data_IF_949312608765
#
_entry.id   IF_949312608765
#
_cell.length_a   1.000
_cell.length_b   1.000
_cell.length_c   1.000
_cell.angle_alpha   90.00
_cell.angle_beta   90.00
_cell.angle_gamma   90.00
#
_symmetry.space_group_name_H-M   'P 1'
#
loop_
_entity.id
_entity.type
_entity.pdbx_description
1 polymer ?
#
# COMPACT_ATOMS: atom_id res chain seq x y z
N UNK A 1 -18.48 -33.91 64.12
CA UNK A 1 -17.11 -34.13 63.44
C UNK A 1 -17.21 -34.46 61.94
N UNK A 2 -17.59 -33.43 61.38
CA UNK A 2 -17.76 -33.45 59.76
C UNK A 2 -16.69 -34.33 59.00
N UNK A 3 -16.89 -35.26 58.03
CA UNK A 3 -16.11 -36.03 57.06
C UNK A 3 -16.11 -35.28 55.71
N UNK A 4 -15.11 -34.75 55.44
CA UNK A 4 -14.55 -34.30 54.30
C UNK A 4 -13.92 -35.21 53.34
N UNK A 5 -14.91 -35.70 52.66
CA UNK A 5 -14.93 -36.05 51.00
C UNK A 5 -13.36 -35.51 50.25
N UNK A 6 -12.43 -36.19 49.92
CA UNK A 6 -11.15 -35.47 48.75
C UNK A 6 -11.84 -35.84 47.74
N UNK A 7 -12.86 -35.32 46.64
CA UNK A 7 -12.75 -35.95 45.13
C UNK A 7 -11.67 -35.66 44.32
N UNK A 8 -11.02 -36.16 43.63
CA UNK A 8 -9.43 -36.26 42.88
C UNK A 8 -10.09 -35.97 41.70
N UNK A 9 -9.76 -34.76 40.90
CA UNK A 9 -9.91 -34.82 39.86
C UNK A 9 -8.79 -34.90 38.47
N UNK A 10 -8.76 -36.53 37.83
CA UNK A 10 -8.21 -36.50 37.17
C UNK A 10 -8.32 -35.62 35.59
N UNK A 11 -7.08 -35.08 35.84
CA UNK A 11 -6.67 -33.79 34.77
C UNK A 11 -6.87 -35.41 33.27
N UNK A 12 -7.61 -35.14 32.26
CA UNK A 12 -7.73 -35.86 30.96
C UNK A 12 -6.67 -35.33 30.15
N UNK A 13 -5.20 -35.99 29.71
CA UNK A 13 -4.19 -35.30 28.64
C UNK A 13 -5.32 -34.91 27.37
N UNK A 14 -5.37 -33.88 27.01
CA UNK A 14 -5.66 -32.57 25.93
C UNK A 14 -4.50 -33.55 24.76
N UNK A 15 -4.93 -34.20 24.12
CA UNK A 15 -4.39 -34.75 22.77
C UNK A 15 -3.86 -33.75 22.02
N UNK A 16 -2.71 -33.06 21.42
CA UNK A 16 -2.50 -32.36 21.03
C UNK A 16 -2.84 -32.76 19.51
N UNK A 17 -3.47 -31.83 19.10
CA UNK A 17 -4.08 -31.64 17.43
C UNK A 17 -2.87 -31.31 16.41
N UNK A 18 -1.92 -32.65 16.25
CA UNK A 18 -1.15 -31.69 14.92
C UNK A 18 -2.41 -31.40 14.13
N UNK A 19 -2.92 -30.06 14.10
CA UNK A 19 -3.16 -29.64 12.72
C UNK A 19 -1.97 -29.48 12.14
N UNK A 20 -1.69 -30.36 10.60
CA UNK A 20 -1.01 -30.18 9.43
C UNK A 20 -1.08 -28.61 9.59
N UNK A 21 -0.35 -27.72 8.88
CA UNK A 21 0.03 -26.34 8.63
C UNK A 21 -0.94 -25.96 7.54
N UNK A 22 -1.51 -25.58 7.47
CA UNK A 22 -2.48 -25.06 5.87
C UNK A 22 -1.89 -24.44 5.32
N UNK A 23 -1.92 -25.16 4.10
CA UNK A 23 -1.33 -24.76 3.07
C UNK A 23 -1.44 -23.05 2.84
N UNK A 24 -0.38 -22.72 2.84
CA UNK A 24 -0.66 -21.08 2.68
C UNK A 24 -1.17 -20.83 1.05
N UNK A 25 -2.57 -19.85 1.06
CA UNK A 25 -3.25 -19.33 0.02
C UNK A 25 -2.41 -18.92 -1.35
N UNK A 26 -1.35 -18.18 -1.17
CA UNK A 26 0.01 -17.85 -2.07
C UNK A 26 1.11 -18.84 -2.22
N UNK A 27 1.56 -18.78 -3.26
CA UNK A 27 2.70 -19.41 -4.17
C UNK A 27 3.81 -19.08 -3.59
N UNK A 28 4.93 -19.51 -3.41
CA UNK A 28 6.21 -18.94 -3.68
C UNK A 28 6.72 -18.17 -4.56
N UNK A 29 7.69 -16.70 -4.78
CA UNK A 29 8.09 -16.63 -5.66
C UNK A 29 8.60 -17.30 -6.59
N UNK A 30 8.43 -17.08 -7.65
CA UNK A 30 8.95 -17.86 -8.92
C UNK A 30 9.28 -17.68 -10.35
N UNK A 31 9.25 -15.90 -10.32
CA UNK A 31 9.44 -15.01 -11.69
C UNK A 31 11.21 -14.39 -11.31
N UNK A 32 12.06 -14.98 -10.06
CA UNK A 32 13.27 -13.82 -10.25
C UNK A 32 13.95 -13.55 -11.08
N UNK A 33 14.28 -13.92 -12.39
CA UNK A 33 15.39 -13.15 -13.30
C UNK A 33 14.39 -12.36 -13.94
N UNK A 34 13.03 -12.25 -14.07
CA UNK A 34 12.22 -11.30 -14.44
C UNK A 34 12.18 -10.23 -13.58
N UNK A 35 11.72 -10.48 -12.75
CA UNK A 35 11.41 -9.61 -11.58
C UNK A 35 12.68 -8.63 -11.13
N UNK A 36 13.66 -9.62 -11.13
CA UNK A 36 15.37 -8.64 -10.64
C UNK A 36 15.24 -7.82 -12.00
N UNK A 37 14.70 -7.82 -13.07
CA UNK A 37 15.62 -7.35 -14.11
C UNK A 37 14.52 -5.95 -14.42
N UNK A 38 13.36 -6.27 -13.98
CA UNK A 38 12.38 -4.88 -13.67
C UNK A 38 12.67 -4.00 -12.69
N UNK A 39 13.20 -4.11 -11.63
CA UNK A 39 13.54 -3.87 -10.23
C UNK A 39 15.14 -2.96 -10.53
N UNK A 40 15.72 -3.66 -11.10
CA UNK A 40 17.06 -2.53 -12.01
C UNK A 40 16.99 -1.61 -12.35
N UNK A 41 15.89 -1.69 -13.17
CA UNK A 41 15.27 0.26 -13.86
C UNK A 41 14.73 1.17 -12.83
N UNK A 42 14.16 0.82 -11.50
CA UNK A 42 13.91 1.70 -10.80
C UNK A 42 14.89 2.60 -9.98
N UNK A 43 14.73 4.20 -10.33
CA UNK A 43 15.47 4.78 -10.04
C UNK A 43 14.76 6.03 -8.96
N UNK A 44 16.06 6.09 -8.48
CA UNK A 44 16.02 7.22 -6.85
C UNK A 44 15.44 8.63 -7.67
N UNK A 45 16.45 8.75 -8.45
CA UNK A 45 15.95 10.01 -9.25
C UNK A 45 14.55 10.26 -9.77
N UNK A 46 13.70 9.15 -10.12
CA UNK A 46 12.67 9.37 -10.48
C UNK A 46 11.44 9.34 -9.92
N UNK A 47 11.68 8.61 -8.62
CA UNK A 47 11.00 8.95 -7.08
C UNK A 47 11.06 10.18 -6.96
N UNK A 48 12.51 10.79 -7.03
CA UNK A 48 12.58 12.48 -6.43
C UNK A 48 12.00 13.35 -7.54
N UNK A 49 11.99 13.35 -8.34
CA UNK A 49 11.36 14.24 -9.44
C UNK A 49 9.75 13.71 -9.44
N UNK A 50 8.93 12.89 -9.24
CA UNK A 50 7.73 12.64 -8.89
C UNK A 50 7.25 13.59 -7.94
N UNK A 51 7.74 12.88 -6.78
CA UNK A 51 7.30 13.36 -5.12
C UNK A 51 8.08 15.18 -5.46
N UNK A 52 8.80 15.23 -5.91
CA UNK A 52 9.01 16.76 -5.91
C UNK A 52 7.98 17.99 -6.42
N UNK A 53 7.24 16.80 -6.99
CA UNK A 53 5.89 17.41 -8.03
C UNK A 53 4.70 17.77 -6.60
N UNK A 54 4.08 16.32 -6.48
CA UNK A 54 3.21 16.30 -5.67
C UNK A 54 3.52 16.62 -3.98
N UNK A 55 4.93 16.87 -3.90
CA UNK A 55 5.00 17.93 -2.59
C UNK A 55 4.98 19.30 -2.80
N UNK A 56 5.08 19.93 -3.74
CA UNK A 56 4.55 21.25 -4.59
C UNK A 56 3.24 21.46 -4.20
N UNK A 57 2.69 20.87 -4.60
CA UNK A 57 1.07 21.33 -4.41
C UNK A 57 1.20 21.81 -2.92
N UNK A 58 0.08 22.97 -2.97
CA UNK A 58 0.15 23.64 -1.42
C UNK A 58 -0.09 22.34 -0.23
N UNK A 59 -1.56 21.68 -0.48
CA UNK A 59 -1.84 20.87 0.19
C UNK A 59 -2.85 19.90 -0.65
N UNK A 60 -2.15 18.35 -0.49
CA UNK A 60 -3.12 17.54 -1.13
C UNK A 60 -4.58 17.47 -0.88
N UNK A 61 -5.01 17.68 0.58
CA UNK A 61 -6.27 17.30 1.39
C UNK A 61 -7.57 17.58 0.23
N UNK A 62 -8.27 16.09 0.59
CA UNK A 62 -9.19 15.74 -0.38
C UNK A 62 -10.47 16.64 -0.71
N UNK A 63 -10.61 17.38 0.33
CA UNK A 63 -11.71 18.66 0.12
C UNK A 63 -11.08 19.65 0.05
N UNK A 64 -9.93 20.46 -0.81
CA UNK A 64 -9.35 21.32 -1.44
C UNK A 64 -9.10 21.66 -2.86
N UNK A 65 -9.19 22.79 -3.23
CA UNK A 65 -8.86 22.86 -4.77
C UNK A 65 -7.52 22.75 -5.43
N UNK A 66 -6.31 22.22 -4.60
CA UNK A 66 -5.19 22.10 -4.59
C UNK A 66 -5.03 20.33 -4.45
N UNK A 67 -5.90 20.00 -3.56
CA UNK A 67 -6.06 18.32 -3.33
C UNK A 67 -6.66 17.99 -4.81
N UNK A 68 -8.07 18.61 -5.28
CA UNK A 68 -8.57 18.24 -6.41
C UNK A 68 -7.36 18.30 -7.58
N UNK A 69 -6.63 19.66 -8.00
CA UNK A 69 -5.86 19.42 -8.92
C UNK A 69 -4.96 18.88 -8.71
N UNK A 70 -4.35 18.23 -7.41
CA UNK A 70 -3.14 17.03 -7.49
C UNK A 70 -3.57 15.57 -8.00
N UNK A 71 -5.19 15.46 -7.99
CA UNK A 71 -5.65 14.31 -8.16
C UNK A 71 -5.73 14.46 -9.96
N UNK A 72 -5.93 15.04 -10.28
CA UNK A 72 -6.39 15.73 -12.16
C UNK A 72 -4.93 15.28 -12.46
N UNK A 73 -3.62 15.49 -11.87
CA UNK A 73 -2.61 15.82 -12.14
C UNK A 73 -1.74 14.52 -12.19
N UNK A 74 -1.99 13.84 -11.22
CA UNK A 74 -2.19 12.30 -11.46
C UNK A 74 -2.48 11.75 -12.37
N UNK A 75 -3.72 11.73 -12.49
CA UNK A 75 -4.43 11.16 -13.46
C UNK A 75 -4.13 11.32 -15.09
N UNK A 76 -3.53 12.40 -15.01
CA UNK A 76 -3.18 12.59 -16.50
C UNK A 76 -1.45 12.64 -16.50
N UNK A 77 -0.56 12.41 -15.64
CA UNK A 77 0.61 11.86 -16.03
C UNK A 77 0.55 10.48 -15.42
N UNK A 78 -0.33 10.14 -15.27
CA UNK A 78 -0.43 7.87 -15.48
C UNK A 78 -0.69 7.75 -16.75
N UNK A 79 -1.63 8.53 -17.14
CA UNK A 79 -1.15 8.59 -19.14
C UNK A 79 -0.95 8.64 -19.57
N UNK A 80 0.26 9.42 -19.28
CA UNK A 80 1.21 9.57 -19.91
C UNK A 80 2.30 8.52 -19.91
N UNK A 81 2.34 7.98 -18.81
CA UNK A 81 3.20 7.11 -18.62
C UNK A 81 2.88 5.65 -19.15
N UNK A 82 1.51 5.32 -19.44
CA UNK A 82 1.11 4.44 -19.84
C UNK A 82 0.61 4.57 -21.64
N UNK A 83 1.36 5.23 -21.83
CA UNK A 83 1.12 6.36 -23.34
C UNK A 83 1.75 5.13 -24.48
N UNK A 84 0.62 4.67 -25.27
CA UNK A 84 0.84 3.78 -26.67
C UNK A 84 0.88 2.07 -26.06
N UNK A 85 -0.07 2.07 -24.89
CA UNK A 85 0.25 0.55 -24.39
C UNK A 85 -2.20 0.22 -24.22
N UNK A 86 -2.25 0.10 -25.42
CA UNK A 86 -3.84 0.04 -25.75
C UNK A 86 -4.25 -1.47 -24.49
N UNK A 87 -3.97 -2.03 -23.86
CA UNK A 87 -4.01 -3.44 -23.21
C UNK A 87 -3.93 -2.66 -21.12
N UNK A 88 -3.82 -1.07 -21.62
CA UNK A 88 -3.94 -0.58 -20.09
C UNK A 88 -4.89 0.45 -20.09
N UNK A 89 -5.68 0.98 -19.42
CA UNK A 89 -6.42 1.81 -18.90
C UNK A 89 -6.32 2.68 -17.83
N UNK A 90 -6.78 4.00 -17.85
CA UNK A 90 -6.31 5.05 -16.50
C UNK A 90 -7.82 5.61 -16.40
N UNK A 91 -8.48 5.81 -14.87
CA UNK A 91 -9.69 6.33 -15.12
C UNK A 91 -9.93 7.19 -13.74
N UNK A 92 -10.58 7.73 -13.28
CA UNK A 92 -10.98 8.72 -12.52
C UNK A 92 -12.36 8.41 -11.61
N UNK A 93 -12.38 7.29 -10.16
CA UNK A 93 -13.17 7.36 -9.56
C UNK A 93 -14.10 8.49 -9.15
N UNK A 94 -14.87 8.93 -8.93
CA UNK A 94 -15.72 10.40 -8.71
C UNK A 94 -16.13 10.04 -7.40
N UNK A 95 -16.26 11.46 -6.41
CA UNK A 95 -16.68 10.98 -4.64
C UNK A 95 -18.00 11.87 -5.22
N UNK A 96 -18.82 11.57 -4.32
CA UNK A 96 -19.77 12.66 -4.19
C UNK A 96 -19.72 13.62 -3.49
N UNK A 97 -19.01 13.87 -2.65
CA UNK A 97 -19.34 14.56 -1.52
C UNK A 97 -18.28 15.67 -1.44
N UNK A 98 -16.85 15.84 -2.37
CA UNK A 98 -15.34 16.10 -2.11
C UNK A 98 -14.83 16.03 -3.80
N UNK A 99 -14.06 17.52 -4.07
CA UNK A 99 -13.51 17.08 -5.90
C UNK A 99 -12.57 16.42 -6.02
N UNK A 100 -11.96 15.94 -4.86
CA UNK A 100 -10.95 14.94 -5.47
C UNK A 100 -11.10 13.45 -5.50
N UNK A 101 -10.43 13.11 -6.88
CA UNK A 101 -10.78 11.71 -7.37
C UNK A 101 -10.01 10.86 -6.82
N UNK A 102 -10.53 9.21 -6.90
CA UNK A 102 -9.16 8.44 -6.91
C UNK A 102 -8.61 8.00 -8.07
N UNK A 103 -7.71 7.41 -8.45
CA UNK A 103 -6.86 7.06 -9.73
C UNK A 103 -6.99 5.45 -9.59
N UNK A 104 -7.41 5.23 -10.38
CA UNK A 104 -7.38 3.57 -11.23
C UNK A 104 -6.47 3.54 -12.39
N UNK A 105 -5.78 2.50 -12.20
CA UNK A 105 -4.88 2.44 -13.40
C UNK A 105 -5.13 0.74 -13.84
N UNK A 106 -5.87 0.27 -15.12
CA UNK A 106 -5.89 -1.32 -15.71
C UNK A 106 -5.12 -1.64 -16.35
N UNK A 107 -4.47 -2.63 -15.79
CA UNK A 107 -4.05 -3.92 -16.89
C UNK A 107 -5.10 -4.91 -17.09
N UNK A 108 -4.99 -5.26 -18.37
CA UNK A 108 -6.20 -6.35 -18.97
C UNK A 108 -4.56 -7.19 -18.75
N UNK A 109 -5.84 -8.31 -17.59
CA UNK A 109 -5.46 -9.44 -17.67
C UNK A 109 -5.81 -10.39 -18.86
N UNK A 110 -4.65 -11.47 -19.47
CA UNK A 110 -4.87 -12.35 -20.85
C UNK A 110 -6.36 -13.04 -20.16
N UNK A 111 -6.66 -13.65 -19.05
CA UNK A 111 -7.51 -13.91 -18.80
C UNK A 111 -8.56 -12.77 -17.78
N UNK A 112 -9.40 -11.92 -18.18
CA UNK A 112 -10.19 -10.74 -17.59
C UNK A 112 -11.12 -11.13 -16.64
N UNK A 113 -11.08 -12.39 -16.53
CA UNK A 113 -12.56 -13.11 -15.17
C UNK A 113 -11.42 -13.33 -14.00
N UNK A 114 -10.08 -13.55 -13.99
CA UNK A 114 -9.34 -13.87 -12.74
C UNK A 114 -9.54 -12.33 -12.14
N UNK A 115 -9.41 -13.22 -10.59
CA UNK A 115 -9.83 -12.46 -9.07
C UNK A 115 -8.25 -11.25 -9.71
N UNK A 116 -8.39 -10.17 -9.30
CA UNK A 116 -7.37 -8.93 -10.08
C UNK A 116 -6.59 -8.85 -8.17
N UNK A 117 -5.28 -8.12 -8.75
CA UNK A 117 -3.98 -8.03 -7.90
C UNK A 117 -3.92 -7.01 -7.91
N UNK A 118 -3.75 -5.72 -7.26
CA UNK A 118 -4.06 -4.63 -6.47
C UNK A 118 -2.48 -4.00 -6.24
N UNK A 119 -1.84 -2.82 -6.36
CA UNK A 119 -1.03 -2.16 -5.64
C UNK A 119 -1.77 -0.80 -5.07
N UNK A 120 -1.73 -0.30 -4.39
CA UNK A 120 -2.38 1.24 -4.48
C UNK A 120 -1.91 2.19 -2.78
N UNK A 121 -1.98 3.26 -2.99
CA UNK A 121 -1.59 4.61 -1.71
C UNK A 121 -2.57 5.48 -1.56
N UNK A 122 -2.30 6.34 -0.75
CA UNK A 122 -3.60 7.65 -0.89
C UNK A 122 -2.49 8.95 -1.57
N UNK A 123 -3.61 9.98 -1.99
CA UNK A 123 -2.88 10.58 -3.02
C UNK A 123 -3.03 12.21 -1.87
N UNK A 124 -4.02 12.19 -0.69
CA UNK A 124 -4.29 13.09 0.01
C UNK A 124 -3.23 13.52 1.16
N UNK A 125 -3.41 14.60 1.21
CA UNK A 125 -2.61 14.89 2.89
C UNK A 125 -2.82 16.24 3.54
N UNK A 126 -2.31 16.03 4.64
CA UNK A 126 -2.89 16.88 5.58
C UNK A 126 -2.08 17.66 6.76
N UNK A 127 -2.15 18.40 7.41
CA UNK A 127 -0.80 19.30 8.28
C UNK A 127 -1.94 19.81 9.29
N UNK A 128 -2.82 19.13 10.25
CA UNK A 128 -3.54 19.32 11.39
C UNK A 128 -2.83 18.89 12.90
N UNK A 129 -1.90 18.44 12.63
CA UNK A 129 -0.36 18.27 13.65
C UNK A 129 0.22 19.60 13.76
N UNK A 130 0.36 20.27 15.30
CA UNK A 130 1.02 21.74 15.33
C UNK A 130 -0.33 22.65 15.04
N UNK A 131 0.21 23.90 15.16
CA UNK A 131 -0.54 25.02 14.93
C UNK A 131 -1.72 25.81 14.17
N UNK A 132 -1.28 24.41 12.90
CA UNK A 132 -1.71 24.93 11.90
C UNK A 132 -3.59 23.98 11.85
N UNK A 133 -4.63 24.61 11.62
CA UNK A 133 -6.24 24.45 12.22
C UNK A 133 -7.31 24.05 10.86
N UNK A 134 -6.70 24.61 9.49
CA UNK A 134 -7.68 24.37 8.13
C UNK A 134 -6.96 23.55 7.50
N UNK A 135 -7.03 22.35 7.35
CA UNK A 135 -6.25 21.55 6.20
C UNK A 135 -6.47 21.65 4.72
N UNK A 136 -7.69 22.52 4.35
CA UNK A 136 -7.67 22.73 3.11
C UNK A 136 -7.22 24.37 2.51
N UNK A 137 -6.30 25.15 3.61
CA UNK A 137 -5.97 26.02 3.46
C UNK A 137 -4.22 26.39 4.06
N UNK A 138 -4.34 25.33 5.23
CA UNK A 138 -2.72 24.90 4.97
C UNK A 138 -1.69 24.41 4.79
N UNK A 139 -0.87 24.30 4.66
CA UNK A 139 0.61 24.04 3.79
C UNK A 139 1.07 22.49 4.52
N UNK A 140 0.58 21.31 3.17
CA UNK A 140 0.40 20.08 3.76
C UNK A 140 1.80 19.76 2.58
N UNK A 141 2.99 19.36 2.68
CA UNK A 141 3.69 18.95 1.57
C UNK A 141 3.38 17.28 1.46
N UNK A 142 3.14 16.45 2.56
CA UNK A 142 3.22 14.93 2.84
C UNK A 142 4.30 14.50 2.05
N UNK A 143 5.10 14.31 2.33
CA UNK A 143 6.35 14.09 1.38
C UNK A 143 6.75 12.73 2.43
N UNK A 144 6.19 12.05 3.23
CA UNK A 144 6.07 10.68 3.84
C UNK A 144 5.04 9.90 3.84
N UNK A 145 3.73 11.08 4.10
CA UNK A 145 2.68 10.98 4.43
C UNK A 145 1.59 11.64 3.01
N UNK A 146 1.57 10.80 1.40
CA UNK A 146 1.81 9.59 1.69
C UNK A 146 2.24 9.92 0.32
N UNK A 147 3.18 10.70 -0.11
CA UNK A 147 4.02 11.20 -0.94
C UNK A 147 4.99 9.96 -1.07
N UNK A 148 5.33 8.99 -0.28
CA UNK A 148 6.08 8.26 -0.52
C UNK A 148 5.60 7.15 -1.28
N UNK A 149 4.84 6.63 -0.55
CA UNK A 149 3.89 5.40 -1.43
C UNK A 149 3.06 5.83 -2.33
N UNK A 150 2.66 6.88 -2.72
CA UNK A 150 2.33 7.31 -4.20
C UNK A 150 3.40 7.16 -4.83
N UNK A 151 4.63 7.77 -5.11
CA UNK A 151 5.88 7.97 -5.66
C UNK A 151 6.21 6.13 -6.08
N UNK A 152 5.93 5.56 -5.23
CA UNK A 152 6.36 4.00 -5.32
C UNK A 152 5.76 3.24 -6.25
N UNK A 153 4.06 3.71 -6.05
CA UNK A 153 3.16 2.86 -7.17
C UNK A 153 3.50 3.36 -8.42
N UNK A 154 3.83 4.32 -8.71
CA UNK A 154 4.23 5.52 -10.18
C UNK A 154 5.18 5.27 -10.68
N UNK A 155 6.67 4.77 -9.66
CA UNK A 155 7.63 4.04 -10.24
C UNK A 155 7.31 2.50 -10.53
N UNK A 156 6.51 1.53 -9.75
CA UNK A 156 6.06 0.25 -10.40
C UNK A 156 5.37 0.07 -11.30
N UNK A 157 4.24 0.95 -11.71
CA UNK A 157 3.82 1.42 -12.55
C UNK A 157 4.77 1.61 -13.93
N UNK A 158 5.48 2.56 -13.93
CA UNK A 158 6.58 2.82 -15.19
C UNK A 158 7.16 1.96 -14.89
N UNK A 159 7.87 0.70 -14.65
CA UNK A 159 8.82 -0.35 -14.61
C UNK A 159 8.15 -1.18 -15.31
N UNK A 160 6.53 -1.29 -14.98
CA UNK A 160 6.32 -2.17 -15.28
C UNK A 160 5.48 -2.06 -17.03
N UNK A 161 5.33 -0.97 -17.39
CA UNK A 161 5.22 -0.38 -18.58
C UNK A 161 6.43 -0.51 -20.06
N UNK A 162 7.35 0.03 -18.99
CA UNK A 162 8.72 -0.07 -19.72
C UNK A 162 9.36 -1.22 -19.78
N UNK A 163 8.93 -2.38 -19.60
CA UNK A 163 9.32 -3.80 -19.04
C UNK A 163 8.35 -4.50 -20.55
N UNK A 164 7.62 -4.10 -20.71
CA UNK A 164 6.52 -4.34 -21.65
C UNK A 164 5.36 -5.49 -21.36
N UNK A 165 5.34 -5.37 -19.50
CA UNK A 165 4.73 -6.31 -18.83
C UNK A 165 3.02 -6.40 -19.65
N UNK A 166 2.50 -7.86 -19.70
CA UNK A 166 1.11 -7.88 -20.34
C UNK A 166 1.15 -9.06 -19.42
N UNK A 167 0.05 -8.91 -18.12
CA UNK A 167 -0.20 -9.88 -16.74
C UNK A 167 -1.08 -11.08 -17.58
N UNK A 168 -0.85 -12.46 -16.79
CA UNK A 168 -1.70 -13.41 -17.21
C UNK A 168 -3.47 -12.97 -16.64
N UNK A 169 -3.43 -12.34 -15.34
CA UNK A 169 -4.33 -12.02 -14.72
C UNK A 169 -4.37 -10.61 -14.10
N UNK A 170 -6.28 -9.65 -14.07
CA UNK A 170 -5.58 -8.80 -14.06
C UNK A 170 -4.95 -7.90 -13.09
N UNK A 171 -4.30 -6.40 -13.38
CA UNK A 171 -3.75 -6.07 -12.58
C UNK A 171 -3.99 -4.38 -12.19
N UNK A 172 -3.98 -4.00 -11.04
CA UNK A 172 -4.41 -2.41 -10.79
C UNK A 172 -3.71 -1.69 -9.79
N UNK A 173 -3.44 -0.69 -10.28
CA UNK A 173 -3.18 0.79 -9.72
C UNK A 173 -3.61 1.69 -8.85
N UNK A 174 -3.85 1.90 -7.85
CA UNK A 174 -4.49 2.83 -7.28
C UNK A 174 -4.47 4.10 -6.13
N UNK A 175 -4.60 4.75 -6.69
CA UNK A 175 -4.59 6.68 -5.85
C UNK A 175 -5.96 6.45 -5.09
N UNK A 176 -5.82 6.62 -3.97
CA UNK A 176 -7.48 6.95 -3.50
C UNK A 176 -7.22 8.26 -2.54
N UNK A 177 -8.44 8.81 -3.15
CA UNK A 177 -8.77 10.30 -1.88
C UNK A 177 -9.00 10.08 -0.90
N UNK A 178 -9.16 11.19 -0.42
CA UNK A 178 -9.38 11.62 1.15
C UNK A 178 -9.41 10.01 2.43
N UNK A 179 -8.25 9.34 2.31
CA UNK A 179 -7.66 8.42 3.02
C UNK A 179 -8.09 9.17 4.69
N UNK A 180 -7.68 10.36 4.52
CA UNK A 180 -7.12 11.58 5.80
C UNK A 180 -8.63 12.12 6.60
N UNK A 181 -9.43 11.79 5.49
CA UNK A 181 -10.99 12.04 5.73
C UNK A 181 -11.31 11.08 6.20
N UNK A 182 -10.92 9.45 6.72
CA UNK A 182 -11.13 8.48 7.39
C UNK A 182 -12.05 7.33 6.69
N UNK A 183 -10.33 6.74 5.36
CA UNK A 183 -10.63 6.15 4.10
C UNK A 183 -11.59 6.65 3.01
N UNK A 184 -12.38 7.39 2.82
CA UNK A 184 -13.10 7.68 2.26
C UNK A 184 -13.05 7.21 0.85
N UNK A 185 -12.02 6.91 0.37
CA UNK A 185 -11.84 6.81 -1.17
C UNK A 185 -11.81 5.18 -1.41
N UNK A 186 -11.00 4.92 -0.52
CA UNK A 186 -10.94 3.49 -0.37
C UNK A 186 -12.17 2.56 -0.26
N UNK A 187 -12.99 3.02 1.08
CA UNK A 187 -13.96 2.69 1.31
C UNK A 187 -14.80 2.68 0.17
N UNK A 188 -15.25 4.06 -0.67
CA UNK A 188 -16.04 3.80 -1.60
C UNK A 188 -15.65 2.85 -2.77
N UNK A 189 -14.57 2.56 -3.44
CA UNK A 189 -14.00 1.62 -4.05
C UNK A 189 -14.52 0.77 -3.92
N UNK A 190 -13.72 -0.28 -2.51
CA UNK A 190 -13.72 -1.41 -3.04
C UNK A 190 -14.86 -1.79 -2.22
N UNK A 191 -16.17 -0.88 -1.59
CA UNK A 191 -17.58 -1.19 -1.55
C UNK A 191 -18.09 -1.39 -3.04
N UNK A 192 -17.68 -0.70 -4.18
CA UNK A 192 -18.19 -0.74 -5.25
C UNK A 192 -17.83 -1.94 -6.02
N UNK A 193 -16.25 -2.70 -5.68
CA UNK A 193 -15.82 -3.45 -6.22
C UNK A 193 -16.67 -5.03 -5.36
N UNK A 194 -16.79 -4.93 -3.92
CA UNK A 194 -17.66 -6.21 -3.88
C UNK A 194 -18.93 -6.23 -4.61
N UNK A 195 -19.76 -5.04 -4.45
CA UNK A 195 -21.26 -4.57 -5.21
C UNK A 195 -20.84 -5.23 -6.88
N UNK A 196 -20.23 -5.07 -7.45
CA UNK A 196 -19.89 -5.14 -8.81
C UNK A 196 -19.66 -6.66 -8.86
N UNK A 197 -19.51 -7.31 -7.55
CA UNK A 197 -18.99 -8.79 -8.04
C UNK A 197 -17.91 -9.32 -8.37
N UNK A 198 -16.55 -7.94 -8.34
CA UNK A 198 -15.40 -8.26 -8.86
C UNK A 198 -14.58 -8.91 -7.71
N UNK A 199 -13.74 -10.08 -8.34
CA UNK A 199 -12.83 -10.68 -7.27
C UNK A 199 -11.55 -9.94 -7.11
N UNK A 200 -10.93 -10.31 -5.61
CA UNK A 200 -9.80 -9.42 -5.85
C UNK A 200 -8.90 -10.51 -4.95
N UNK A 201 -7.90 -11.00 -6.01
CA UNK A 201 -6.72 -11.95 -5.19
C UNK A 201 -5.90 -11.45 -4.26
N UNK A 202 -5.46 -10.64 -3.99
CA UNK A 202 -4.49 -9.89 -3.06
C UNK A 202 -4.38 -7.95 -3.27
N UNK A 203 -4.56 -7.22 -2.54
CA UNK A 203 -4.33 -5.59 -1.80
C UNK A 203 -3.50 -5.56 -1.20
N UNK A 204 -2.23 -5.05 -2.17
CA UNK A 204 -1.08 -4.36 -0.84
C UNK A 204 -1.22 -2.90 -1.08
N UNK A 205 -1.32 -2.29 0.52
CA UNK A 205 -1.14 -0.33 0.56
C UNK A 205 -0.04 -0.29 0.81
N UNK A 206 0.81 0.84 0.28
CA UNK A 206 2.16 1.46 0.49
C UNK A 206 1.41 2.94 0.81
N UNK A 207 1.60 2.83 2.50
CA UNK A 207 1.49 4.23 2.72
C UNK A 207 2.85 3.90 4.02
N UNK A 208 3.44 5.19 3.77
CA UNK A 208 4.51 5.76 4.54
C UNK A 208 5.71 5.04 4.65
N UNK A 209 6.86 5.50 3.31
CA UNK A 209 7.64 4.23 3.03
C UNK A 209 9.13 4.73 2.75
N UNK A 210 9.33 5.96 3.59
CA UNK A 210 10.35 6.58 3.41
C UNK A 210 11.22 6.98 4.52
N UNK A 211 10.57 6.73 5.98
CA UNK A 211 10.99 7.40 7.28
C UNK A 211 11.61 5.81 7.43
N UNK A 212 13.21 6.46 8.11
CA UNK A 212 13.97 5.31 9.08
C UNK A 212 14.58 6.12 9.88
N UNK A 213 13.76 5.50 11.36
CA UNK A 213 14.36 6.43 12.52
C UNK A 213 16.20 6.39 12.61
N UNK A 214 16.47 7.89 12.77
CA UNK A 214 18.02 8.10 12.87
C UNK A 214 18.51 6.85 14.35
N UNK A 215 19.46 6.12 13.76
CA UNK A 215 20.08 4.71 14.75
C UNK A 215 18.62 4.05 15.21
N UNK A 216 17.63 3.74 14.66
CA UNK A 216 17.40 2.68 14.89
C UNK A 216 18.08 1.27 13.67
N UNK A 217 17.77 0.38 13.52
CA UNK A 217 17.83 -0.49 12.11
C UNK A 217 16.55 -0.55 11.27
N UNK A 218 16.86 -0.72 10.06
CA UNK A 218 16.04 -0.15 8.82
C UNK A 218 15.51 -1.69 8.51
N UNK A 219 14.20 -1.42 8.94
CA UNK A 219 13.48 -2.89 8.96
C UNK A 219 12.13 -2.87 8.32
N UNK A 220 11.37 -3.98 7.62
CA UNK A 220 10.11 -3.57 7.07
C UNK A 220 9.11 -3.99 7.76
N UNK A 221 8.34 -3.20 8.20
CA UNK A 221 6.81 -3.38 9.27
C UNK A 221 5.86 -3.91 8.60
N UNK A 222 5.23 -5.32 8.87
CA UNK A 222 3.95 -5.97 8.33
C UNK A 222 2.91 -5.32 9.17
N UNK A 223 1.79 -4.86 8.96
CA UNK A 223 0.71 -4.84 9.35
C UNK A 223 0.07 -6.25 9.60
N UNK A 224 0.15 -6.13 11.25
CA UNK A 224 -0.97 -7.43 11.68
C UNK A 224 -2.46 -7.51 11.67
N UNK A 225 -3.19 -6.60 12.26
CA UNK A 225 -4.46 -5.89 12.02
C UNK A 225 -4.98 -5.88 10.55
N UNK A 226 -6.10 -5.94 10.56
CA UNK A 226 -6.95 -5.59 9.37
C UNK A 226 -6.20 -6.15 7.85
N UNK A 227 -5.61 -7.16 8.32
CA UNK A 227 -4.65 -7.18 6.96
C UNK A 227 -4.82 -9.20 6.87
N UNK A 228 -4.79 -9.66 5.94
CA UNK A 228 -4.64 -11.16 5.45
C UNK A 228 -3.32 -11.87 5.82
N UNK A 229 -3.60 -13.04 6.96
CA UNK A 229 -2.31 -13.66 7.63
C UNK A 229 -1.14 -14.41 6.02
N UNK A 230 -1.99 -15.54 5.21
CA UNK A 230 -1.48 -15.71 3.87
C UNK A 230 -0.80 -14.98 2.79
N UNK A 231 -1.05 -13.71 3.15
CA UNK A 231 -1.03 -12.75 2.19
C UNK A 231 0.14 -12.06 2.61
N UNK A 232 0.31 -11.32 3.81
CA UNK A 232 1.48 -11.18 4.81
C UNK A 232 2.63 -12.45 4.74
N UNK A 233 2.21 -13.68 4.63
CA UNK A 233 3.83 -14.35 4.68
C UNK A 233 4.13 -14.68 3.47
N UNK A 234 3.13 -14.22 2.64
CA UNK A 234 3.76 -13.75 1.00
C UNK A 234 4.59 -12.89 0.82
N UNK A 235 4.36 -11.77 1.34
CA UNK A 235 5.12 -10.21 1.50
C UNK A 235 6.69 -10.63 2.52
N UNK A 236 6.23 -11.27 3.40
CA UNK A 236 7.62 -11.52 3.38
C UNK A 236 8.39 -12.65 2.70
N UNK A 237 7.65 -13.55 2.01
CA UNK A 237 8.46 -14.30 1.38
C UNK A 237 9.35 -13.29 -0.24
N UNK A 238 8.37 -12.41 -0.61
CA UNK A 238 9.07 -11.64 -1.76
C UNK A 238 10.28 -10.62 -1.12
N UNK A 239 10.26 -10.05 0.63
CA UNK A 239 11.06 -9.37 0.55
C UNK A 239 12.49 -9.94 1.41
N UNK A 240 12.23 -11.72 1.71
CA UNK A 240 13.33 -12.23 1.55
C UNK A 240 14.27 -12.52 0.18
N UNK A 241 13.64 -12.91 -0.87
CA UNK A 241 13.82 -12.89 -1.90
C UNK A 241 14.54 -12.05 -3.04
N UNK A 242 13.95 -10.89 -2.39
CA UNK A 242 14.20 -9.24 -3.81
C UNK A 242 14.59 -8.24 -2.83
N UNK A 243 14.80 -8.28 -1.76
CA UNK A 243 14.83 -7.29 -0.67
C UNK A 243 15.85 -7.28 -0.03
N UNK A 244 15.95 -8.09 0.48
CA UNK A 244 16.98 -8.57 1.77
C UNK A 244 16.85 -7.72 3.28
N UNK A 245 15.99 -6.97 3.37
CA UNK A 245 15.55 -6.50 4.79
C UNK A 245 15.17 -7.23 5.79
N UNK A 246 15.19 -6.96 6.80
CA UNK A 246 14.80 -7.63 8.07
C UNK A 246 13.03 -7.66 8.12
N UNK A 247 12.09 -8.33 8.64
CA UNK A 247 10.95 -8.40 9.05
C UNK A 247 10.72 -8.15 9.96
N UNK A 248 10.15 -7.21 10.36
CA UNK A 248 9.06 -6.87 11.97
C UNK A 248 7.62 -6.76 12.03
N UNK A 249 7.07 -7.35 12.95
CA UNK A 249 5.46 -7.45 12.77
C UNK A 249 5.49 -6.48 13.50
N UNK A 250 4.03 -5.64 13.50
CA UNK A 250 3.44 -4.87 14.32
C UNK A 250 1.94 -4.58 13.97
N UNK A 251 1.08 -4.13 14.74
CA UNK A 251 -0.10 -3.32 15.11
C UNK A 251 -0.89 -1.99 15.06
N UNK A 252 -1.56 -1.23 13.90
CA UNK A 252 -1.95 -0.41 13.99
C UNK A 252 -2.94 0.08 15.61
N UNK A 253 -3.69 -1.19 15.52
CA UNK A 253 -4.58 -1.14 16.98
C UNK A 253 -5.95 -0.21 16.59
N UNK A 254 -6.09 -0.24 15.09
CA UNK A 254 -7.65 0.44 14.36
C UNK A 254 -7.52 0.43 12.61
N UNK A 255 -8.36 0.52 11.99
CA UNK A 255 -8.28 1.03 10.73
C UNK A 255 -7.50 2.07 10.22
N UNK A 256 -6.16 1.85 10.25
CA UNK A 256 -4.86 2.64 10.23
C UNK A 256 -4.87 3.32 8.79
N UNK A 257 -5.04 2.43 7.78
CA UNK A 257 -4.81 3.27 6.12
C UNK A 257 -5.68 2.12 5.50
N UNK A 258 -6.16 2.23 4.06
CA UNK A 258 -7.20 2.18 2.81
C UNK A 258 -6.46 0.30 3.03
N UNK A 259 -5.94 -0.17 3.19
CA UNK A 259 -5.82 -1.87 3.38
C UNK A 259 -6.84 -2.41 4.71
N UNK A 260 -7.20 -1.48 5.37
CA UNK A 260 -8.70 -1.78 6.37
C UNK A 260 -10.24 -1.81 5.51
N UNK A 261 -10.07 -0.65 4.27
CA UNK A 261 -10.83 -1.00 3.75
C UNK A 261 -11.18 -2.22 2.57
N UNK A 262 -10.61 -2.43 1.91
CA UNK A 262 -10.19 -3.79 1.42
C UNK A 262 -10.66 -5.08 2.73
N UNK A 263 -10.18 -5.09 3.17
CA UNK A 263 -10.34 -6.37 4.57
C UNK A 263 -11.75 -6.64 5.02
N UNK A 264 -12.25 -5.09 5.34
CA UNK A 264 -13.72 -5.23 5.70
C UNK A 264 -14.38 -5.51 4.55
N UNK A 265 -14.54 -5.54 3.61
CA UNK A 265 -15.27 -5.72 2.25
C UNK A 265 -14.98 -8.14 2.07
N UNK A 266 -14.20 -7.79 3.01
CA UNK A 266 -13.65 -9.24 2.88
C UNK A 266 -12.60 -10.19 1.73
N UNK A 267 -11.67 -9.20 1.41
CA UNK A 267 -10.73 -9.27 0.16
C UNK A 267 -9.06 -9.05 1.17
N UNK A 268 -8.25 -10.00 0.60
CA UNK A 268 -7.50 -10.52 0.68
C UNK A 268 -6.41 -8.64 0.88
N UNK A 269 -6.13 -8.22 2.20
CA UNK A 269 -4.90 -6.79 2.03
C UNK A 269 -3.87 -6.97 2.91
N UNK A 270 -3.43 -6.28 2.66
CA UNK A 270 -1.63 -6.26 3.64
C UNK A 270 -1.13 -4.72 3.28
N UNK A 271 -0.18 -4.63 4.27
CA UNK A 271 0.54 -3.29 4.68
C UNK A 271 1.79 -3.34 5.04
N UNK A 272 2.77 -3.54 4.73
CA UNK A 272 3.83 -3.01 4.49
C UNK A 272 4.60 -1.64 4.99
N UNK A 273 4.83 -1.20 5.93
CA UNK A 273 5.56 0.19 6.19
C UNK A 273 6.40 0.17 7.00
N UNK A 274 7.49 1.52 6.90
CA UNK A 274 8.54 1.91 6.54
C UNK A 274 9.30 1.44 7.95
N UNK A 275 8.87 1.52 9.07
CA UNK A 275 9.36 0.72 10.30
C UNK A 275 8.73 0.78 11.95
N UNK A 276 9.72 0.50 12.27
CA UNK A 276 9.42 0.45 14.21
C UNK A 276 8.31 1.40 14.90
N UNK A 277 9.48 2.84 14.34
CA UNK A 277 8.88 4.06 14.62
C UNK A 277 8.45 4.88 13.50
N UNK A 278 7.06 5.03 13.62
CA UNK A 278 7.07 6.21 12.18
C UNK A 278 7.30 7.66 12.29
N UNK A 279 7.07 7.92 11.39
CA UNK A 279 7.71 9.31 11.15
C UNK A 279 7.15 10.34 12.07
N UNK A 280 7.80 10.80 13.04
CA UNK A 280 6.97 11.65 13.97
C UNK A 280 6.56 13.16 13.29
N UNK A 281 6.75 13.28 11.69
CA UNK A 281 6.67 14.44 11.43
C UNK A 281 5.37 14.44 10.76
N UNK A 282 4.77 13.32 10.12
CA UNK A 282 3.32 13.05 9.89
C UNK A 282 2.39 14.18 10.20
N UNK A 283 1.42 14.60 9.39
CA UNK A 283 0.54 15.64 9.32
C UNK A 283 1.10 16.87 9.85
N UNK A 284 2.03 17.00 9.37
CA UNK A 284 2.79 18.51 9.78
C UNK A 284 3.28 19.09 8.42
N UNK A 285 3.20 20.73 8.91
CA UNK A 285 4.28 21.02 7.49
C UNK A 285 5.35 20.94 7.51
N UNK A 286 6.25 19.91 8.62
CA UNK A 286 7.59 19.49 8.34
C UNK A 286 7.58 18.39 7.94
N UNK A 287 6.57 17.70 7.79
CA UNK A 287 6.81 16.07 7.04
C UNK A 287 7.45 16.54 5.17
N UNK A 288 8.44 16.50 5.35
CA UNK A 288 9.93 17.42 3.69
C UNK A 288 10.53 16.24 3.63
N UNK A 289 10.80 15.85 2.38
CA UNK A 289 12.26 14.76 1.83
C UNK A 289 13.21 15.50 2.50
N UNK A 290 13.44 16.82 3.57
CA UNK A 290 14.43 17.27 4.37
C UNK A 290 14.68 16.65 6.00
N UNK A 291 13.45 16.26 6.17
CA UNK A 291 13.24 15.68 7.55
C UNK A 291 14.46 14.78 8.06
N UNK A 292 15.01 14.45 9.18
CA UNK A 292 15.72 13.88 10.01
C UNK A 292 14.79 12.28 9.60
N UNK A 293 15.63 11.37 8.99
CA UNK A 293 14.98 10.23 9.06
C UNK A 293 14.32 10.05 7.24
N UNK A 294 13.79 10.76 6.98
CA UNK A 294 14.21 11.00 5.37
C UNK A 294 14.42 9.86 4.42
N UNK A 295 14.54 9.04 3.89
CA UNK A 295 15.34 7.70 3.14
C UNK A 295 14.94 7.40 1.89
N UNK A 296 15.22 7.76 0.81
CA UNK A 296 15.24 7.42 -0.64
C UNK A 296 15.20 6.33 -1.21
N UNK A 297 16.51 5.80 -0.29
CA UNK A 297 17.11 3.93 -0.22
C UNK A 297 16.29 3.48 0.37
N UNK A 298 15.34 3.84 1.49
CA UNK A 298 14.39 3.03 1.83
C UNK A 298 13.24 3.13 1.13
N UNK A 299 13.01 4.39 0.70
CA UNK A 299 11.73 4.46 -0.02
C UNK A 299 11.45 3.05 -1.57
N UNK A 300 12.73 3.47 -2.01
CA UNK A 300 12.91 2.30 -3.21
C UNK A 300 12.62 0.84 -3.15
N UNK A 301 13.05 0.33 -1.67
CA UNK A 301 13.04 -1.07 -1.49
C UNK A 301 11.25 -1.26 -1.35
N UNK A 302 10.64 -0.21 -1.27
CA UNK A 302 8.60 -0.43 -1.56
C UNK A 302 8.21 -0.41 -2.68
N UNK A 303 8.91 0.18 -3.73
CA UNK A 303 8.91 0.11 -5.09
C UNK A 303 9.37 -1.22 -5.46
N UNK A 304 10.62 -1.83 -5.19
CA UNK A 304 10.93 -3.20 -5.56
C UNK A 304 9.81 -4.30 -5.50
N UNK A 305 9.37 -4.12 -3.34
CA UNK A 305 8.53 -4.63 -3.18
C UNK A 305 7.17 -4.81 -4.28
N UNK A 306 6.75 -3.71 -4.51
CA UNK A 306 5.71 -3.27 -5.21
C UNK A 306 5.86 -3.91 -6.86
N UNK A 307 6.49 -4.07 -7.17
CA UNK A 307 7.10 -4.63 -8.90
C UNK A 307 6.91 -6.42 -8.27
N UNK A 308 7.70 -6.51 -7.66
CA UNK A 308 7.68 -7.73 -6.80
C UNK A 308 6.02 -8.72 -6.88
N UNK A 309 5.47 -7.64 -5.96
CA UNK A 309 4.04 -8.07 -5.71
C UNK A 309 3.50 -8.29 -7.02
N UNK A 310 3.31 -6.92 -7.95
CA UNK A 310 2.38 -7.16 -9.05
C UNK A 310 2.82 -8.15 -10.16
N UNK A 311 3.97 -8.74 -9.96
CA UNK A 311 4.75 -9.34 -11.08
C UNK A 311 4.53 -11.05 -10.94
N UNK A 312 4.93 -11.18 -9.49
CA UNK A 312 4.44 -12.80 -8.91
C UNK A 312 3.20 -12.80 -9.01
N UNK A 313 2.15 -11.90 -8.69
CA UNK A 313 0.56 -12.81 -8.19
C UNK A 313 -0.32 -12.24 -9.67
N UNK A 314 0.36 -11.85 -10.96
CA UNK A 314 -0.08 -11.37 -12.05
C UNK A 314 0.47 -12.24 -13.60
N UNK A 315 1.53 -12.27 -13.41
CA UNK A 315 1.96 -13.35 -14.65
C UNK A 315 1.46 -14.39 -14.79
#
# INVERSE_FOLDING_TARGET
MSFMLFLTLTFASLASINASPLKSKFGKPTHQPVVNAVIDTLSISDLQADLAILSNFHTRFYNSTTGAAASQWLLGYVEEITSGRDDITAEAFTHADFPQTSTIVHFNGQNSSAPVTIVGSHIDSVSWRGELEDPASDRSPGADDDGSGSVNVIATLRALVEAGFEPATPLEFHWYAGEEGGLLGSDAVSKKYKADGIEVNAYMNLDMNAYTKPGEEEVIVIRQDFSDPDLNEFIESLIDEYIGLPVATAQCGYACSDHASWHRQGFPAAMPFEGRTRNPLFHTIDDTTEAPGFSWEHSIQFAKLAVAFAYELSA
#
